data_IF_188543151323
#
_entry.id   IF_188543151323
#
_cell.length_a   1.000
_cell.length_b   1.000
_cell.length_c   1.000
_cell.angle_alpha   90.00
_cell.angle_beta   90.00
_cell.angle_gamma   90.00
#
_symmetry.space_group_name_H-M   'P 1'
#
loop_
_entity.id
_entity.type
_entity.pdbx_description
1 polymer ?
#
# COMPACT_ATOMS: atom_id res chain seq x y z
N UNK A 1 -26.55 0.26 -13.93
CA UNK A 1 -25.64 1.09 -13.96
C UNK A 1 -24.54 0.42 -14.66
N UNK A 2 -24.01 1.09 -15.75
CA UNK A 2 -22.59 0.59 -16.34
C UNK A 2 -21.57 0.66 -15.15
N UNK A 3 -20.98 -0.65 -15.24
CA UNK A 3 -19.35 -0.51 -14.19
C UNK A 3 -18.78 0.00 -14.07
N UNK A 4 -17.93 0.74 -12.82
CA UNK A 4 -16.98 1.50 -12.84
C UNK A 4 -16.04 0.58 -13.22
N UNK A 5 -14.75 1.38 -14.31
CA UNK A 5 -13.53 1.11 -14.54
C UNK A 5 -12.32 1.71 -13.14
N UNK A 6 -11.67 0.47 -12.88
CA UNK A 6 -10.32 0.92 -11.46
C UNK A 6 -9.17 0.73 -12.29
N UNK A 7 -8.25 1.27 -12.59
CA UNK A 7 -6.94 1.05 -12.80
C UNK A 7 -6.38 1.36 -11.50
N UNK A 8 -5.44 0.00 -11.01
CA UNK A 8 -4.72 -0.60 -9.66
C UNK A 8 -3.56 -0.22 -10.41
N UNK A 9 -2.80 0.42 -9.42
CA UNK A 9 -0.87 -0.20 -9.75
C UNK A 9 -0.83 -0.72 -8.03
N UNK A 10 -0.05 -1.80 -7.94
CA UNK A 10 0.37 -2.30 -7.05
C UNK A 10 -0.50 -3.73 -6.24
N UNK A 11 -1.39 -3.80 -7.34
CA UNK A 11 -2.92 -5.01 -7.16
C UNK A 11 -2.02 -6.91 -7.05
N UNK A 12 -0.72 -7.21 -7.53
CA UNK A 12 -0.13 -7.73 -7.00
C UNK A 12 0.31 -8.30 -5.58
N UNK A 13 0.60 -6.89 -5.43
CA UNK A 13 0.90 -7.26 -3.05
C UNK A 13 -0.42 -7.56 -2.00
N UNK A 14 -0.16 -7.47 -0.91
CA UNK A 14 -1.10 -8.04 -0.12
C UNK A 14 -2.28 -7.07 -0.39
N UNK A 15 -2.07 -5.87 -0.06
CA UNK A 15 -3.36 -4.67 -0.12
C UNK A 15 -4.14 -4.84 -1.53
N UNK A 16 -3.54 -5.13 -2.38
CA UNK A 16 -3.68 -4.83 -3.66
C UNK A 16 -4.93 -6.11 -4.02
N UNK A 17 -4.66 -7.45 -3.71
CA UNK A 17 -5.29 -8.55 -4.02
C UNK A 17 -6.67 -8.66 -3.00
N UNK A 18 -6.57 -8.26 -1.58
CA UNK A 18 -7.96 -8.07 -0.94
C UNK A 18 -8.50 -6.75 -1.71
N UNK A 19 -8.18 -5.77 -2.29
CA UNK A 19 -8.85 -4.94 -2.50
C UNK A 19 -9.53 -5.28 -4.32
N UNK A 20 -8.61 -5.81 -4.96
CA UNK A 20 -9.42 -6.45 -6.20
C UNK A 20 -10.60 -7.32 -5.89
N UNK A 21 -10.78 -8.12 -4.84
CA UNK A 21 -11.63 -8.75 -4.33
C UNK A 21 -12.66 -8.44 -3.40
N UNK A 22 -12.27 -6.93 -3.26
CA UNK A 22 -13.75 -6.49 -2.81
C UNK A 22 -14.09 -5.45 -3.37
N UNK A 23 -13.92 -4.63 -4.68
CA UNK A 23 -14.13 -4.44 -5.80
C UNK A 23 -14.97 -4.95 -7.18
N UNK A 24 -14.60 -6.11 -7.13
CA UNK A 24 -14.90 -6.76 -7.90
C UNK A 24 -16.39 -7.70 -7.72
N UNK A 25 -16.13 -8.09 -6.37
CA UNK A 25 -17.62 -8.05 -5.56
C UNK A 25 -19.27 -7.02 -5.58
N UNK A 26 -18.37 -5.97 -5.69
CA UNK A 26 -19.50 -4.95 -5.69
C UNK A 26 -19.40 -4.45 -7.19
N UNK A 27 -19.18 -4.99 -8.42
CA UNK A 27 -19.28 -4.64 -10.11
C UNK A 27 -18.51 -3.48 -10.29
N UNK A 28 -17.29 -3.66 -9.94
CA UNK A 28 -16.34 -2.71 -10.58
C UNK A 28 -15.28 -3.35 -11.05
N UNK A 29 -14.91 -3.04 -12.61
CA UNK A 29 -14.38 -3.93 -13.66
C UNK A 29 -12.61 -3.10 -12.75
N UNK A 30 -11.92 -3.95 -12.79
CA UNK A 30 -10.56 -3.78 -12.59
C UNK A 30 -9.55 -4.07 -13.43
N UNK A 31 -8.45 -2.99 -13.78
CA UNK A 31 -7.22 -2.99 -14.18
C UNK A 31 -6.20 -2.94 -13.71
N UNK A 32 -5.09 -4.35 -13.51
CA UNK A 32 -4.28 -4.76 -12.65
C UNK A 32 -2.57 -4.34 -13.68
N UNK A 33 -2.47 -3.01 -13.35
CA UNK A 33 -0.82 -3.05 -13.84
C UNK A 33 0.38 -3.91 -12.86
N UNK A 34 0.98 -4.66 -13.94
CA UNK A 34 2.16 -5.17 -13.07
C UNK A 34 3.40 -5.44 -13.98
N UNK A 35 4.83 -5.33 -13.60
CA UNK A 35 5.74 -5.38 -14.02
C UNK A 35 6.13 -7.06 -14.50
N UNK A 36 5.31 -8.02 -13.93
CA UNK A 36 6.02 -9.51 -14.24
C UNK A 36 4.75 -10.38 -14.69
N UNK A 37 3.53 -10.51 -15.25
CA UNK A 37 2.82 -10.87 -15.78
C UNK A 37 3.01 -12.46 -15.94
N UNK A 38 4.16 -13.05 -16.23
CA UNK A 38 4.22 -14.64 -15.93
C UNK A 38 4.50 -14.99 -14.37
N UNK A 39 4.86 -14.40 -13.51
CA UNK A 39 5.06 -14.31 -11.73
C UNK A 39 3.51 -14.22 -11.25
N UNK A 40 3.19 -12.76 -11.45
CA UNK A 40 2.02 -12.52 -10.90
C UNK A 40 0.74 -12.20 -11.38
N UNK A 41 0.70 -12.56 -12.57
CA UNK A 41 -0.69 -12.90 -13.51
C UNK A 41 -1.89 -13.99 -12.43
N UNK A 42 -1.39 -15.22 -12.60
CA UNK A 42 -2.08 -16.22 -11.66
C UNK A 42 -2.82 -15.56 -10.10
N UNK A 43 -1.48 -14.82 -9.86
CA UNK A 43 -2.16 -14.49 -8.30
C UNK A 43 -3.03 -13.29 -8.25
N UNK A 44 -3.24 -12.28 -9.20
CA UNK A 44 -3.79 -11.47 -9.79
C UNK A 44 -5.01 -11.82 -10.03
N UNK A 45 -5.32 -12.89 -11.38
CA UNK A 45 -6.70 -13.63 -11.89
C UNK A 45 -7.03 -14.52 -10.49
N UNK A 46 -6.83 -15.32 -9.54
CA UNK A 46 -7.72 -15.82 -8.91
C UNK A 46 -7.99 -14.82 -7.37
N UNK A 47 -7.90 -13.60 -7.77
CA UNK A 47 -8.65 -12.40 -7.00
C UNK A 47 -10.40 -12.17 -7.46
N UNK A 48 -10.81 -12.33 -9.10
CA UNK A 48 -12.07 -12.14 -9.33
C UNK A 48 -12.61 -13.15 -10.41
N UNK A 49 -13.67 -13.35 -10.39
CA UNK A 49 -14.66 -14.02 -11.50
C UNK A 49 -14.04 -13.36 -13.24
N UNK A 50 -13.77 -14.19 -14.10
CA UNK A 50 -13.60 -14.02 -15.50
C UNK A 50 -14.39 -12.50 -15.80
N UNK A 51 -14.23 -11.77 -16.32
CA UNK A 51 -14.77 -10.70 -17.54
C UNK A 51 -14.38 -9.27 -16.34
N UNK A 52 -14.16 -9.80 -14.92
CA UNK A 52 -14.02 -8.52 -13.76
C UNK A 52 -12.70 -8.40 -13.77
N UNK A 53 -11.84 -8.65 -14.19
CA UNK A 53 -10.33 -8.57 -14.26
C UNK A 53 -9.37 -8.30 -15.39
N UNK A 54 -8.71 -7.40 -15.72
CA UNK A 54 -7.88 -7.21 -16.89
C UNK A 54 -6.51 -6.79 -16.35
N UNK A 55 -4.75 -8.07 -16.83
CA UNK A 55 -4.11 -7.57 -16.41
C UNK A 55 -3.49 -7.11 -17.26
N UNK A 56 -2.89 -5.90 -17.05
CA UNK A 56 -1.36 -5.61 -18.31
C UNK A 56 0.03 -5.61 -17.46
N UNK A 57 0.64 -5.99 -18.69
CA UNK A 57 1.93 -5.69 -18.34
C UNK A 57 2.85 -4.22 -18.88
N UNK A 58 3.14 -3.69 -17.78
CA UNK A 58 3.87 -2.72 -17.78
C UNK A 58 5.19 -2.14 -17.36
N UNK A 59 5.77 -1.67 -17.08
CA UNK A 59 6.81 -0.48 -16.44
C UNK A 59 6.25 0.46 -16.21
N UNK A 60 6.16 0.71 -14.89
CA UNK A 60 5.58 2.03 -14.29
C UNK A 60 5.61 3.34 -14.96
N UNK A 61 7.09 3.62 -15.17
CA UNK A 61 8.12 4.94 -15.95
C UNK A 61 7.74 4.32 -17.59
N UNK A 62 7.20 3.18 -17.82
CA UNK A 62 6.75 3.57 -19.62
C UNK A 62 5.12 4.64 -19.52
N UNK A 63 5.51 5.67 -19.56
CA UNK A 63 4.10 7.09 -20.23
C UNK A 63 3.48 6.56 -20.83
N UNK A 64 4.12 5.91 -22.15
CA UNK A 64 3.19 5.76 -23.62
C UNK A 64 1.84 4.76 -22.92
N UNK A 65 2.54 4.20 -22.45
CA UNK A 65 2.10 2.23 -22.14
C UNK A 65 0.93 2.75 -21.31
N UNK A 66 1.41 3.19 -19.61
CA UNK A 66 0.41 4.07 -18.80
C UNK A 66 -0.59 5.13 -19.51
N UNK A 67 -0.07 5.87 -19.81
CA UNK A 67 -1.02 6.79 -20.74
C UNK A 67 -2.44 6.36 -21.44
N UNK A 68 -2.25 5.13 -22.14
CA UNK A 68 -3.01 4.78 -22.85
C UNK A 68 -4.17 3.62 -22.00
N UNK A 69 -3.93 3.67 -20.97
CA UNK A 69 -4.91 2.92 -19.56
C UNK A 69 -5.61 3.97 -19.23
N UNK A 70 -5.20 5.50 -19.42
CA UNK A 70 -6.47 6.27 -18.29
C UNK A 70 -7.42 6.44 -19.58
N UNK A 71 -7.65 6.29 -21.08
CA UNK A 71 -8.69 6.49 -21.73
C UNK A 71 -10.50 6.18 -21.21
N UNK A 72 -9.92 5.06 -20.89
CA UNK A 72 -10.90 3.96 -20.11
C UNK A 72 -11.05 3.53 -17.97
N UNK A 73 -10.47 4.99 -17.88
CA UNK A 73 -10.40 4.64 -16.30
C UNK A 73 -10.88 5.76 -16.11
N UNK A 74 -12.29 5.34 -14.75
CA UNK A 74 -12.93 6.18 -13.98
C UNK A 74 -12.46 6.68 -12.33
N UNK A 75 -11.91 5.32 -12.54
CA UNK A 75 -10.88 5.40 -10.66
C UNK A 75 -9.42 5.07 -10.60
N UNK A 76 -8.37 5.55 -10.41
CA UNK A 76 -6.82 5.41 -10.51
C UNK A 76 -6.83 5.05 -9.43
N UNK A 77 -5.87 3.86 -8.84
CA UNK A 77 -5.81 3.66 -7.41
C UNK A 77 -4.45 3.40 -7.55
N UNK A 78 -3.33 4.26 -6.49
CA UNK A 78 -1.87 3.63 -6.77
C UNK A 78 -1.66 3.24 -5.19
N UNK A 79 -1.12 2.07 -5.22
CA UNK A 79 -1.01 1.41 -3.83
C UNK A 79 0.25 0.55 -3.78
N UNK A 80 1.25 1.51 -4.88
CA UNK A 80 2.55 1.12 -4.83
C UNK A 80 3.49 1.84 -3.86
N UNK A 81 4.57 1.32 -3.18
CA UNK A 81 5.36 1.33 -2.30
C UNK A 81 6.47 0.76 -1.89
N UNK A 82 7.75 0.80 -1.72
CA UNK A 82 8.85 0.48 -1.11
C UNK A 82 9.15 1.03 0.13
N UNK A 83 10.19 -0.43 0.78
CA UNK A 83 10.28 -0.02 2.18
C UNK A 83 12.39 0.67 2.19
N UNK A 84 12.72 -0.26 0.63
CA UNK A 84 13.67 0.01 0.62
C UNK A 84 13.91 0.25 -0.73
N UNK A 85 15.35 0.85 -0.73
CA UNK A 85 15.93 1.21 -1.95
C UNK A 85 16.66 0.08 -3.04
N UNK A 86 16.22 -0.25 -4.49
CA UNK A 86 16.97 -1.18 -5.29
C UNK A 86 17.20 -0.85 -6.48
N UNK A 87 17.74 -1.50 -7.25
CA UNK A 87 18.42 -1.52 -8.42
C UNK A 87 17.54 -1.10 -9.70
N UNK A 88 17.77 -0.66 -11.08
CA UNK A 88 16.92 0.14 -11.76
C UNK A 88 15.67 0.52 -11.66
N UNK A 89 16.16 1.81 -11.29
CA UNK A 89 15.53 3.08 -10.53
C UNK A 89 14.20 2.75 -9.50
N UNK A 90 14.12 1.38 -8.90
CA UNK A 90 13.39 1.55 -7.83
C UNK A 90 13.81 2.11 -6.34
N UNK A 91 13.58 3.58 -6.71
CA UNK A 91 14.17 4.85 -5.54
C UNK A 91 13.32 5.26 -4.60
N UNK A 92 13.36 6.20 -3.73
CA UNK A 92 11.94 6.34 -3.09
C UNK A 92 11.46 7.59 -3.63
N UNK A 93 12.78 8.22 -4.27
CA UNK A 93 12.22 9.61 -5.24
C UNK A 93 11.19 8.95 -6.59
N UNK A 94 11.77 7.97 -7.07
CA UNK A 94 10.92 7.61 -8.19
C UNK A 94 9.71 7.07 -8.00
N UNK A 95 9.51 6.35 -7.30
CA UNK A 95 8.63 5.49 -6.55
C UNK A 95 7.27 6.08 -5.96
N UNK A 96 7.93 7.05 -5.26
CA UNK A 96 6.87 7.80 -3.78
C UNK A 96 6.39 9.15 -4.26
N UNK A 97 7.59 9.77 -5.30
CA UNK A 97 7.31 11.46 -5.59
C UNK A 97 7.24 11.16 -7.19
N UNK A 98 8.10 11.08 -8.31
CA UNK A 98 7.75 11.36 -9.54
C UNK A 98 6.57 10.25 -10.26
N UNK A 99 6.34 8.79 -9.61
CA UNK A 99 5.33 7.73 -10.34
C UNK A 99 4.16 8.43 -10.03
N UNK A 100 4.20 8.78 -8.58
CA UNK A 100 2.38 9.53 -7.96
C UNK A 100 2.35 11.17 -8.70
N UNK A 101 2.66 11.45 -9.65
CA UNK A 101 2.96 13.18 -9.64
C UNK A 101 2.56 12.72 -11.26
N UNK A 102 3.14 11.37 -12.04
CA UNK A 102 2.61 11.47 -13.23
C UNK A 102 1.43 10.89 -13.40
N UNK A 103 0.72 10.12 -12.22
CA UNK A 103 -0.28 9.62 -11.73
C UNK A 103 -1.45 10.77 -12.11
N UNK A 104 -1.00 11.47 -10.82
CA UNK A 104 -2.16 12.81 -11.08
C UNK A 104 -2.20 13.57 -12.22
N UNK A 105 -0.94 13.93 -13.00
CA UNK A 105 -1.13 14.31 -13.93
C UNK A 105 -2.08 13.68 -15.03
N UNK A 106 -2.21 13.02 -14.94
CA UNK A 106 -2.80 11.46 -16.00
C UNK A 106 -4.54 11.86 -15.73
N UNK A 107 -4.56 11.38 -14.43
CA UNK A 107 -6.06 11.94 -13.51
C UNK A 107 -6.40 13.37 -14.00
N UNK A 108 -6.03 14.03 -14.35
CA UNK A 108 -6.09 15.60 -14.61
C UNK A 108 -6.51 15.33 -16.38
N UNK A 109 -5.35 15.38 -16.76
CA UNK A 109 -5.79 15.42 -18.19
C UNK A 109 -6.90 14.75 -18.84
N UNK A 110 -7.19 13.17 -18.41
CA UNK A 110 -7.93 12.12 -18.94
C UNK A 110 -9.28 12.20 -18.07
N UNK A 111 -9.38 13.06 -17.05
CA UNK A 111 -10.60 13.82 -16.32
C UNK A 111 -11.11 12.45 -15.93
N UNK A 112 -10.13 12.04 -15.12
CA UNK A 112 -10.55 10.57 -13.67
C UNK A 112 -11.66 10.96 -12.81
N UNK A 113 -12.35 10.49 -12.54
CA UNK A 113 -13.58 11.12 -11.12
C UNK A 113 -12.55 10.42 -9.95
N UNK A 114 -12.01 10.01 -9.36
CA UNK A 114 -11.27 9.41 -8.45
C UNK A 114 -9.72 8.77 -8.69
N UNK A 115 -9.26 9.30 -8.09
CA UNK A 115 -7.56 9.08 -8.25
C UNK A 115 -6.79 8.90 -6.02
N UNK A 116 -6.99 7.90 -5.90
CA UNK A 116 -6.23 7.33 -4.21
C UNK A 116 -5.45 6.37 -4.19
N UNK A 117 -4.72 7.46 -3.49
CA UNK A 117 -3.04 7.44 -2.86
C UNK A 117 -2.85 6.46 -1.73
N UNK A 118 -1.97 5.66 -1.87
CA UNK A 118 -1.81 4.85 -0.54
C UNK A 118 -0.11 5.46 -0.25
N UNK A 119 -0.08 6.48 0.95
CA UNK A 119 0.72 7.04 1.43
C UNK A 119 1.42 6.06 2.97
N UNK A 120 1.85 6.25 4.11
CA UNK A 120 2.15 6.06 5.15
C UNK A 120 1.61 6.99 6.78
N UNK A 121 1.35 6.64 7.32
CA UNK A 121 1.61 7.02 9.05
C UNK A 121 2.68 7.63 9.42
N UNK A 122 2.34 8.93 10.10
CA UNK A 122 3.88 9.17 10.79
C UNK A 122 4.61 9.92 9.91
N UNK A 123 4.27 10.21 8.53
CA UNK A 123 5.36 10.63 7.43
C UNK A 123 5.90 11.87 8.01
N UNK A 124 5.07 12.86 8.42
CA UNK A 124 5.67 14.48 8.58
C UNK A 124 5.97 14.77 9.97
N UNK A 125 6.46 13.44 10.88
CA UNK A 125 6.75 13.66 12.15
C UNK A 125 8.82 13.03 11.98
N UNK A 126 8.98 12.20 10.75
CA UNK A 126 10.15 11.37 10.41
C UNK A 126 10.94 12.25 9.67
N UNK A 127 11.60 13.30 10.32
CA UNK A 127 11.97 14.65 9.64
C UNK A 127 13.40 13.83 8.61
N UNK A 128 14.03 13.16 9.82
CA UNK A 128 15.21 12.82 8.74
C UNK A 128 15.04 11.33 8.07
N UNK A 129 14.13 10.92 7.81
CA UNK A 129 14.01 9.51 6.88
C UNK A 129 13.40 9.86 5.78
N UNK A 130 14.41 9.76 4.82
CA UNK A 130 14.41 10.35 3.34
C UNK A 130 13.04 8.49 2.92
N UNK A 131 12.50 8.07 3.53
CA UNK A 131 11.59 7.68 2.87
C UNK A 131 10.45 8.37 3.13
N UNK A 132 9.97 8.86 4.71
CA UNK A 132 9.21 9.75 4.62
C UNK A 132 8.95 10.71 3.92
N UNK A 133 10.07 11.48 3.74
CA UNK A 133 10.82 12.59 2.81
C UNK A 133 9.66 12.49 1.43
N UNK A 134 10.08 11.34 1.05
CA UNK A 134 10.24 11.11 -0.73
C UNK A 134 8.45 10.55 -0.38
N UNK A 135 7.99 9.96 0.61
CA UNK A 135 6.50 10.15 0.49
C UNK A 135 5.87 11.35 0.73
N UNK A 136 6.30 12.17 1.56
CA UNK A 136 5.11 13.70 1.59
C UNK A 136 5.76 13.92 0.09
N UNK A 137 6.45 14.77 -0.26
CA UNK A 137 6.90 15.13 -1.72
C UNK A 137 5.69 14.71 -2.95
N UNK A 138 5.27 13.41 -2.33
CA UNK A 138 4.68 12.91 -3.64
C UNK A 138 3.38 13.03 -3.41
N UNK A 139 2.92 13.36 -1.75
CA UNK A 139 1.59 13.67 -1.69
C UNK A 139 1.11 15.12 -1.92
N UNK A 140 2.04 15.96 -1.16
CA UNK A 140 2.35 17.45 -1.89
C UNK A 140 2.11 17.21 -3.62
N UNK A 141 2.89 16.83 -4.19
CA UNK A 141 2.87 16.67 -5.47
C UNK A 141 1.53 16.31 -6.26
N UNK A 142 1.04 15.20 -5.49
CA UNK A 142 -0.29 14.50 -6.03
C UNK A 142 -1.43 15.76 -5.35
N UNK A 143 -1.36 16.41 -4.68
CA UNK A 143 -2.17 17.91 -4.29
C UNK A 143 -2.58 18.93 -5.48
N UNK A 144 -1.06 19.24 -5.47
CA UNK A 144 -0.57 20.31 -6.82
C UNK A 144 -1.23 19.81 -8.00
N UNK A 145 -1.37 19.14 -8.82
CA UNK A 145 -1.50 18.20 -9.84
C UNK A 145 -2.68 18.29 -10.06
N UNK A 146 -3.59 17.30 -9.14
CA UNK A 146 -5.07 16.72 -8.95
C UNK A 146 -5.51 16.66 -7.65
N UNK A 147 -6.38 18.48 -7.19
CA UNK A 147 -6.33 18.28 -5.90
C UNK A 147 -7.60 17.55 -5.13
N UNK A 148 -8.23 16.66 -5.93
CA UNK A 148 -9.32 16.27 -6.20
C UNK A 148 -9.10 14.80 -5.42
N UNK A 149 -7.75 14.61 -5.23
CA UNK A 149 -6.85 12.92 -5.01
C UNK A 149 -7.25 13.22 -3.49
N UNK A 150 -7.78 11.38 -2.99
CA UNK A 150 -7.72 11.28 -1.44
C UNK A 150 -6.80 10.12 -1.59
N UNK A 151 -5.60 10.89 -0.35
CA UNK A 151 -4.55 10.16 0.00
C UNK A 151 -4.64 9.35 1.66
N UNK A 152 -4.73 8.08 1.52
CA UNK A 152 -4.98 7.27 2.95
C UNK A 152 -3.09 7.42 3.61
N UNK A 153 -3.17 7.35 4.52
CA UNK A 153 -1.83 7.28 5.07
C UNK A 153 -1.85 5.99 6.39
N UNK A 154 -1.89 4.58 6.04
CA UNK A 154 -2.53 3.70 6.68
C UNK A 154 -0.80 3.33 8.08
N UNK A 155 -1.46 2.97 9.15
CA UNK A 155 -0.16 2.35 10.30
C UNK A 155 0.32 0.94 9.39
N UNK A 156 1.22 0.28 10.67
CA UNK A 156 1.57 -0.81 10.12
C UNK A 156 0.30 -1.57 9.26
N UNK A 157 0.24 -2.15 8.33
CA UNK A 157 -0.69 -3.51 7.77
C UNK A 157 -0.49 -4.80 7.88
N UNK A 158 -1.19 -5.46 8.60
CA UNK A 158 -1.34 -7.20 8.76
C UNK A 158 -1.92 -8.01 8.10
N UNK A 159 -1.57 -9.21 7.78
CA UNK A 159 -2.55 -10.26 7.62
C UNK A 159 -1.72 -11.35 7.51
N UNK A 160 -2.56 -12.17 6.83
CA UNK A 160 -1.94 -13.64 6.88
C UNK A 160 -0.78 -13.70 6.02
N UNK A 161 -0.78 -13.41 5.16
CA UNK A 161 0.42 -13.15 4.19
C UNK A 161 1.17 -11.57 4.54
N UNK A 162 1.29 -11.28 4.80
CA UNK A 162 1.77 -9.65 5.06
C UNK A 162 3.72 -9.80 5.62
N UNK A 163 4.21 -8.95 5.19
CA UNK A 163 6.19 -8.91 5.16
C UNK A 163 6.16 -8.17 6.56
N UNK A 164 5.31 -7.96 7.24
CA UNK A 164 5.92 -7.32 8.39
C UNK A 164 5.52 -8.69 9.77
N UNK A 165 4.62 -8.89 9.86
CA UNK A 165 4.14 -10.22 11.19
C UNK A 165 5.03 -11.01 10.31
N UNK A 166 5.10 -12.12 9.49
CA UNK A 166 5.63 -12.75 9.16
C UNK A 166 7.27 -12.92 9.24
N UNK A 167 8.00 -11.45 8.47
CA UNK A 167 8.80 -11.61 8.84
C UNK A 167 9.38 -11.51 10.25
N UNK A 168 8.65 -11.44 11.11
CA UNK A 168 8.96 -11.01 12.59
C UNK A 168 8.59 -12.36 13.38
N UNK A 169 7.68 -13.07 12.73
CA UNK A 169 7.33 -14.76 13.25
C UNK A 169 8.85 -15.87 12.89
N UNK A 170 9.25 -14.95 11.40
CA UNK A 170 10.28 -16.04 11.08
C UNK A 170 11.84 -16.02 11.48
N UNK A 171 12.31 -14.86 12.05
CA UNK A 171 12.90 -14.32 12.68
C UNK A 171 13.23 -14.88 14.27
N UNK A 172 11.68 -15.07 14.67
CA UNK A 172 11.80 -14.86 16.73
C UNK A 172 11.53 -16.99 16.09
N UNK A 173 10.79 -17.39 15.52
CA UNK A 173 10.98 -18.95 14.82
C UNK A 173 12.74 -19.33 15.08
N UNK A 174 13.38 -18.79 14.14
CA UNK A 174 15.04 -19.20 14.17
C UNK A 174 15.89 -19.00 15.15
N UNK A 175 15.71 -17.37 15.77
CA UNK A 175 16.59 -17.08 16.69
C UNK A 175 16.48 -17.47 18.04
N UNK A 176 17.21 -17.48 19.01
CA UNK A 176 17.16 -17.69 20.50
C UNK A 176 17.24 -16.54 21.13
N UNK A 177 17.29 -15.64 20.75
CA UNK A 177 17.49 -14.13 20.92
C UNK A 177 16.30 -13.10 20.23
N UNK A 178 16.23 -12.42 20.26
CA UNK A 178 15.75 -10.85 19.55
C UNK A 178 16.31 -9.45 19.76
N UNK A 179 16.81 -8.91 19.75
CA UNK A 179 17.33 -7.44 19.78
C UNK A 179 15.83 -6.44 20.00
N UNK A 180 16.05 -5.54 20.85
CA UNK A 180 15.04 -4.78 20.87
C UNK A 180 15.57 -3.31 21.06
N UNK A 181 15.41 -2.44 19.80
CA UNK A 181 16.11 -0.99 19.81
C UNK A 181 15.04 -0.49 20.83
N UNK A 182 15.64 0.41 21.34
CA UNK A 182 14.60 1.51 21.99
C UNK A 182 13.86 0.99 22.84
N UNK A 183 14.20 -0.24 23.61
CA UNK A 183 13.43 -1.11 24.39
C UNK A 183 11.86 -1.20 23.97
N UNK A 184 12.17 -1.62 22.43
CA UNK A 184 10.50 -2.11 21.99
C UNK A 184 9.49 -0.95 22.33
N UNK A 185 10.07 0.51 22.78
CA UNK A 185 8.97 1.12 23.55
C UNK A 185 8.12 1.52 22.21
N UNK A 186 8.67 1.79 20.52
CA UNK A 186 7.67 2.30 19.69
C UNK A 186 6.72 2.32 19.48
N UNK A 187 5.72 2.76 19.34
CA UNK A 187 4.45 2.55 19.10
C UNK A 187 3.78 2.36 17.78
N UNK A 188 2.83 1.04 17.68
CA UNK A 188 1.83 1.17 16.08
C UNK A 188 0.45 1.01 16.73
N UNK A 189 -0.32 1.45 15.55
CA UNK A 189 -1.60 1.19 15.63
C UNK A 189 -2.31 0.27 14.72
N UNK A 190 -1.40 -1.16 14.36
CA UNK A 190 -1.67 -1.98 13.15
C UNK A 190 -3.08 -2.36 12.89
N UNK A 191 -3.60 -1.78 11.68
CA UNK A 191 -4.68 -2.56 10.30
C UNK A 191 -4.56 -3.44 10.35
N UNK A 192 -5.77 -4.60 10.39
CA UNK A 192 -6.11 -5.38 9.06
C UNK A 192 -6.00 -5.20 8.06
N UNK A 193 -5.49 -6.03 7.25
CA UNK A 193 -5.57 -5.51 5.77
C UNK A 193 -7.19 -5.46 4.55
N UNK A 194 -8.23 -6.38 5.82
CA UNK A 194 -9.54 -6.01 5.14
C UNK A 194 -9.78 -5.10 5.62
N UNK A 195 -9.89 -4.42 6.85
CA UNK A 195 -10.38 -2.84 7.14
C UNK A 195 -9.79 -1.97 6.48
N UNK A 196 -8.60 -1.73 6.38
CA UNK A 196 -7.83 -0.78 5.47
C UNK A 196 -8.30 -0.85 3.84
N UNK A 197 -8.78 -1.91 3.13
CA UNK A 197 -9.52 -2.40 2.03
C UNK A 197 -10.69 -2.26 1.77
N UNK A 198 -11.48 -2.18 3.34
CA UNK A 198 -13.14 -1.39 3.20
C UNK A 198 -12.65 -0.16 3.73
N UNK A 199 -12.12 0.56 3.87
CA UNK A 199 -11.96 1.96 4.03
C UNK A 199 -11.58 2.63 2.65
N UNK A 200 -10.52 1.98 1.77
CA UNK A 200 -10.27 2.23 0.48
C UNK A 200 -11.81 1.98 -0.33
N UNK A 201 -12.69 1.01 0.09
CA UNK A 201 -13.76 0.73 -1.00
C UNK A 201 -14.97 2.03 -0.37
N UNK A 202 -15.29 2.32 0.58
CA UNK A 202 -15.77 2.99 1.50
C UNK A 202 -15.66 4.90 0.72
N UNK A 203 -14.59 5.05 0.25
CA UNK A 203 -13.63 6.35 -0.39
C UNK A 203 -14.12 6.06 -2.01
N UNK A 204 -14.50 4.93 -2.49
CA UNK A 204 -15.11 5.07 -3.75
C UNK A 204 -15.92 4.90 -3.79
N UNK A 205 -16.80 4.09 -3.04
CA UNK A 205 -18.71 3.93 -3.08
C UNK A 205 -19.23 5.14 -2.51
N UNK A 206 -18.26 6.06 -2.10
CA UNK A 206 -19.52 7.45 -1.47
C UNK A 206 -18.20 8.14 -2.10
N UNK A 207 -17.76 7.87 -3.11
CA UNK A 207 -17.23 9.46 -3.66
C UNK A 207 -16.63 10.80 -2.68
N UNK A 208 -15.47 10.11 -1.84
CA UNK A 208 -14.73 11.05 -0.99
C UNK A 208 -13.91 11.48 -1.51
N UNK A 209 -13.71 12.96 -1.44
CA UNK A 209 -12.66 13.55 -2.66
C UNK A 209 -11.71 14.39 -1.13
N UNK A 210 -10.59 14.56 -1.55
CA UNK A 210 -9.91 16.22 -1.38
C UNK A 210 -9.66 15.57 -0.04
N UNK A 211 -9.73 14.66 0.54
CA UNK A 211 -8.92 14.13 2.03
C UNK A 211 -7.95 13.48 2.11
N UNK A 212 -7.38 13.77 3.66
CA UNK A 212 -6.04 13.06 3.44
C UNK A 212 -6.44 12.02 5.32
N UNK A 213 -6.51 11.14 5.12
CA UNK A 213 -7.55 9.82 5.86
C UNK A 213 -6.37 9.00 7.13
N UNK A 214 -6.07 9.39 8.09
CA UNK A 214 -5.72 8.39 8.81
C UNK A 214 -5.93 7.07 8.86
N UNK A 215 -5.50 5.98 8.62
CA UNK A 215 -5.93 4.49 8.49
C UNK A 215 -5.38 3.68 9.89
N UNK A 216 -6.15 3.69 10.64
CA UNK A 216 -5.36 3.07 12.00
C UNK A 216 -6.12 2.04 12.63
N UNK A 217 -5.86 0.88 13.27
CA UNK A 217 -6.31 0.07 13.87
C UNK A 217 -6.67 0.54 15.52
N UNK A 218 -7.63 -0.22 16.29
CA UNK A 218 -8.21 0.62 17.52
C UNK A 218 -6.93 0.22 18.34
N UNK A 219 -5.98 -0.68 18.37
CA UNK A 219 -4.74 -1.09 19.60
C UNK A 219 -3.74 0.09 19.06
N UNK A 220 -3.35 0.61 20.52
CA UNK A 220 -1.83 1.00 20.50
C UNK A 220 -0.73 0.05 20.80
N UNK A 221 -0.05 -0.25 19.96
CA UNK A 221 1.25 -1.36 20.82
C UNK A 221 1.94 -0.92 20.46
N UNK A 222 3.37 -1.22 21.78
CA UNK A 222 4.48 -1.14 21.20
C UNK A 222 5.02 -2.43 20.91
N UNK A 223 6.53 -2.13 19.85
CA UNK A 223 7.09 -3.28 19.25
C UNK A 223 6.75 -4.53 20.39
N UNK A 224 7.64 -4.74 21.37
CA UNK A 224 7.35 -5.33 22.34
C UNK A 224 6.06 -6.29 22.29
N UNK A 225 5.27 -5.21 22.67
CA UNK A 225 4.06 -6.04 22.54
C UNK A 225 3.28 -6.77 21.75
N UNK A 226 3.87 -6.51 20.22
CA UNK A 226 3.68 -7.00 19.07
C UNK A 226 4.30 -8.19 19.21
N UNK A 227 5.50 -8.07 19.08
CA UNK A 227 6.64 -9.71 19.48
C UNK A 227 6.09 -10.06 20.46
N UNK A 228 5.55 -10.25 21.57
CA UNK A 228 5.34 -11.10 22.54
C UNK A 228 3.86 -11.63 22.31
N UNK A 229 2.79 -10.79 21.01
CA UNK A 229 1.95 -11.11 20.72
C UNK A 229 2.29 -12.49 20.03
N UNK A 230 2.95 -12.46 19.25
CA UNK A 230 3.72 -13.00 17.47
C UNK A 230 4.65 -14.70 18.63
N UNK A 231 5.00 -14.59 19.29
CA UNK A 231 5.84 -15.10 20.15
C UNK A 231 4.66 -15.94 20.81
N UNK A 232 3.33 -15.69 21.51
CA UNK A 232 2.29 -16.87 21.81
C UNK A 232 1.91 -17.52 20.74
N UNK A 233 1.65 -16.66 19.58
CA UNK A 233 0.66 -17.44 18.35
C UNK A 233 1.70 -18.45 17.72
N UNK A 234 3.16 -18.68 17.96
CA UNK A 234 4.11 -19.26 17.35
C UNK A 234 4.61 -19.93 18.13
N UNK A 235 3.82 -20.66 19.59
CA UNK A 235 4.33 -21.07 20.33
C UNK A 235 5.61 -21.25 21.62
N UNK A 236 6.22 -20.10 20.69
CA UNK A 236 7.74 -19.94 21.40
C UNK A 236 8.28 -19.20 22.35
N UNK A 237 8.97 -19.60 23.57
CA UNK A 237 9.54 -18.47 24.03
C UNK A 237 11.13 -18.09 24.02
N UNK A 238 11.18 -16.55 23.90
CA UNK A 238 12.25 -16.52 23.03
C UNK A 238 12.74 -15.02 24.56
N UNK A 239 14.60 -14.95 24.26
CA UNK A 239 14.32 -13.60 24.98
C UNK A 239 14.96 -12.32 24.30
N UNK A 240 13.88 -11.45 24.55
CA UNK A 240 14.12 -10.14 23.78
C UNK A 240 14.63 -9.08 24.56
N UNK A 241 15.94 -8.92 24.11
CA UNK A 241 17.20 -8.39 24.14
C UNK A 241 16.97 -6.66 24.43
N UNK A 242 16.92 -6.09 25.25
CA UNK A 242 17.01 -4.55 25.46
C UNK A 242 18.70 -4.19 24.88
N UNK A 243 18.85 -3.64 23.31
CA UNK A 243 20.16 -2.46 22.89
C UNK A 243 20.49 -1.66 23.70
N UNK A 244 21.23 -0.94 24.16
CA UNK A 244 21.80 0.19 24.75
C UNK A 244 21.89 1.08 23.26
N UNK A 245 21.88 2.34 23.37
CA UNK A 245 21.99 3.28 21.89
C UNK A 245 23.29 3.97 22.39
N UNK A 246 23.68 3.74 21.73
CA UNK A 246 25.46 4.25 21.61
C UNK A 246 24.74 5.93 20.98
#
# INVERSE_FOLDING_TARGET
>A
MKAKNCLIFGGSGQIGRHLIRKLTKNNYRVTVVTRNLHQKGYVIKTQANAGYIDIVEANIFDEKKIRKLFSQTDICINLIGILFEGSKGNTFKNIHSIFPSILAKLCKEYKVQQFIHLSALGINNAIDSEYAKSKLDGELSIQKNFPLATILRPSVVYSVDDNFTTTFMTLLSRLPFFPLYYNGSTKFTPIHCSDLTDTIYHVVSKNIYSKIVECVGPDILSLKEILKKLLYLIGKKRLLVPLPLF
#
